data_IF_755559323747
#
_entry.id   IF_755559323747
#
_cell.length_a   1.000
_cell.length_b   1.000
_cell.length_c   1.000
_cell.angle_alpha   90.00
_cell.angle_beta   90.00
_cell.angle_gamma   90.00
#
_symmetry.space_group_name_H-M   'P 1'
#
loop_
_entity.id
_entity.type
_entity.pdbx_description
1 polymer ?
#
# COMPACT_ATOMS: atom_id res chain seq x y z
N UNK A 1 7.88 28.38 -0.84
CA UNK A 1 9.01 27.76 0.03
C UNK A 1 8.69 26.42 0.12
N UNK A 2 9.28 25.10 0.95
CA UNK A 2 9.50 23.97 0.98
C UNK A 2 8.29 23.34 1.68
N UNK A 3 7.26 24.37 1.85
CA UNK A 3 6.25 23.25 2.47
C UNK A 3 5.97 22.57 3.72
N UNK A 4 6.65 22.42 4.02
CA UNK A 4 6.80 21.33 4.93
C UNK A 4 7.36 20.44 5.00
N UNK A 5 7.80 19.05 5.56
CA UNK A 5 8.34 17.71 5.38
C UNK A 5 7.91 17.00 4.73
N UNK A 6 6.77 16.95 3.91
CA UNK A 6 5.76 16.67 2.88
C UNK A 6 5.11 17.03 2.17
N UNK A 7 5.08 17.49 1.24
CA UNK A 7 3.95 18.04 0.49
C UNK A 7 2.55 17.82 -0.41
N UNK A 8 2.52 16.34 -0.51
CA UNK A 8 1.68 15.33 -0.90
C UNK A 8 1.82 15.61 -2.59
N UNK A 9 3.10 15.96 -3.43
CA UNK A 9 3.29 16.28 -4.82
C UNK A 9 3.19 14.77 -5.24
N UNK A 10 2.45 15.13 -6.67
CA UNK A 10 2.73 13.78 -7.65
C UNK A 10 3.67 12.66 -7.61
N UNK A 11 5.09 13.20 -7.53
CA UNK A 11 6.02 12.86 -7.90
C UNK A 11 6.51 11.75 -6.39
N UNK A 12 6.18 12.72 -5.11
CA UNK A 12 6.43 12.09 -3.43
C UNK A 12 5.32 10.87 -3.52
N UNK A 13 4.33 11.10 -4.05
CA UNK A 13 3.38 10.10 -4.28
C UNK A 13 3.27 9.06 -4.67
N UNK A 14 3.77 9.15 -6.27
CA UNK A 14 4.14 8.23 -6.94
C UNK A 14 5.13 7.04 -6.17
N UNK A 15 6.28 7.74 -5.47
CA UNK A 15 7.21 7.31 -4.71
C UNK A 15 6.93 6.27 -3.46
N UNK A 16 6.05 7.32 -2.65
CA UNK A 16 5.10 6.38 -1.27
C UNK A 16 4.39 5.48 -1.78
N UNK A 17 3.73 5.46 -2.66
CA UNK A 17 2.50 4.39 -3.09
C UNK A 17 3.36 2.82 -2.57
N UNK A 18 4.37 2.56 -3.94
CA UNK A 18 5.29 0.74 -3.49
C UNK A 18 5.61 0.82 -1.92
N UNK A 19 5.76 2.13 -1.11
CA UNK A 19 6.54 1.98 0.50
C UNK A 19 5.02 1.27 0.76
N UNK A 20 4.44 1.66 0.61
CA UNK A 20 3.07 1.07 1.68
C UNK A 20 2.81 -0.04 0.98
N UNK A 21 2.93 -0.47 -0.21
CA UNK A 21 2.40 -1.85 -0.64
C UNK A 21 3.54 -3.12 -0.17
N UNK A 22 4.29 -2.41 -0.18
CA UNK A 22 6.01 -3.02 0.39
C UNK A 22 5.99 -3.48 1.46
N UNK A 23 5.25 -2.46 2.78
CA UNK A 23 5.28 -2.71 4.03
C UNK A 23 4.31 -3.92 4.53
N UNK A 24 3.14 -3.43 3.38
CA UNK A 24 2.01 -4.57 3.72
C UNK A 24 2.34 -6.26 3.23
N UNK A 25 3.43 -5.89 1.94
CA UNK A 25 4.00 -7.24 1.88
C UNK A 25 4.94 -7.76 3.09
N UNK A 26 5.27 -7.37 3.57
CA UNK A 26 6.60 -7.59 4.69
C UNK A 26 5.96 -8.15 5.71
N UNK A 27 4.77 -7.16 6.29
CA UNK A 27 3.62 -8.17 7.25
C UNK A 27 2.94 -9.26 6.74
N UNK A 28 2.79 -9.25 5.54
CA UNK A 28 2.45 -10.54 4.93
C UNK A 28 3.08 -11.76 4.96
N UNK A 29 4.48 -11.70 4.29
CA UNK A 29 5.08 -12.93 4.48
C UNK A 29 5.79 -13.24 6.04
N UNK A 30 5.89 -12.05 6.87
CA UNK A 30 5.85 -12.94 8.54
C UNK A 30 4.89 -14.00 8.77
N UNK A 31 3.25 -13.34 8.24
CA UNK A 31 2.57 -14.38 8.47
C UNK A 31 3.15 -15.81 7.96
N UNK A 32 3.14 -15.41 6.42
CA UNK A 32 3.10 -16.89 5.66
C UNK A 32 4.42 -17.57 5.78
N UNK A 33 5.34 -17.43 6.37
CA UNK A 33 6.61 -17.59 7.16
C UNK A 33 5.83 -19.01 8.37
N UNK A 34 5.58 -18.09 9.31
CA UNK A 34 5.45 -18.57 10.52
C UNK A 34 4.01 -19.69 10.72
N UNK A 35 2.92 -19.23 9.59
CA UNK A 35 1.66 -20.18 9.61
C UNK A 35 0.97 -20.72 8.09
N UNK A 36 2.39 -20.81 7.05
CA UNK A 36 2.04 -20.94 5.73
C UNK A 36 0.80 -20.20 5.40
N UNK A 37 -0.06 -19.51 6.06
CA UNK A 37 -0.87 -18.77 5.31
C UNK A 37 -0.73 -17.56 4.83
N UNK A 38 -1.84 -17.06 3.69
CA UNK A 38 -1.95 -15.84 3.11
C UNK A 38 -1.10 -15.92 1.95
N UNK A 39 -0.37 -17.00 1.52
CA UNK A 39 0.22 -16.72 -0.04
C UNK A 39 0.13 -16.27 -0.98
N UNK A 40 -1.50 -16.41 -1.03
CA UNK A 40 -1.87 -16.16 -2.09
C UNK A 40 -2.30 -14.30 -1.87
N UNK A 41 -2.29 -14.03 -0.86
CA UNK A 41 -2.07 -12.55 -0.70
C UNK A 41 -0.70 -11.84 -0.81
N UNK A 42 -0.25 -12.52 0.19
CA UNK A 42 1.73 -11.90 -0.50
C UNK A 42 2.12 -12.16 -1.86
N UNK A 43 1.45 -13.44 -2.44
CA UNK A 43 1.55 -13.17 -3.64
C UNK A 43 1.03 -11.83 -4.82
N UNK A 44 0.02 -11.71 -4.38
CA UNK A 44 -0.75 -10.29 -4.58
C UNK A 44 -0.13 -9.16 -4.42
N UNK A 45 0.28 -9.09 -3.10
CA UNK A 45 0.97 -7.93 -2.84
C UNK A 45 2.14 -7.75 -3.47
N UNK A 46 3.11 -8.64 -3.80
CA UNK A 46 4.60 -8.86 -4.67
C UNK A 46 4.02 -7.95 -5.93
N UNK A 47 3.24 -8.57 -6.46
CA UNK A 47 2.95 -8.11 -8.29
C UNK A 47 2.20 -6.12 -8.10
N UNK A 48 1.41 -6.13 -7.13
CA UNK A 48 1.32 -4.47 -6.32
C UNK A 48 1.94 -3.59 -6.04
N UNK A 49 3.07 -3.60 -5.46
CA UNK A 49 3.92 -3.59 -5.33
C UNK A 49 5.09 -2.88 -6.32
N UNK A 50 5.04 -4.27 -7.13
CA UNK A 50 6.14 -3.79 -8.09
C UNK A 50 5.92 -3.46 -9.40
N UNK A 51 4.09 -3.42 -9.77
CA UNK A 51 3.27 -2.54 -10.23
C UNK A 51 3.11 -1.25 -10.17
N UNK A 52 3.59 -0.83 -8.56
CA UNK A 52 3.36 0.36 -8.26
C UNK A 52 4.70 0.91 -8.61
N UNK A 53 5.94 0.64 -8.01
CA UNK A 53 7.01 0.67 -8.63
C UNK A 53 6.87 1.14 -10.37
N UNK A 54 6.63 0.73 -11.08
CA UNK A 54 6.53 0.90 -12.81
C UNK A 54 5.56 1.90 -12.63
N UNK A 55 4.46 1.76 -12.53
CA UNK A 55 3.15 3.37 -12.56
C UNK A 55 4.11 4.68 -11.97
N UNK A 56 5.27 4.54 -10.79
CA UNK A 56 5.33 5.75 -10.96
C UNK A 56 6.86 6.21 -11.24
N UNK A 57 7.45 4.85 -11.91
CA UNK A 57 8.43 5.62 -13.29
C UNK A 57 7.83 5.98 -14.28
N UNK A 58 6.60 5.54 -14.46
CA UNK A 58 5.95 6.02 -15.90
C UNK A 58 5.20 7.51 -15.48
N UNK A 59 5.09 7.73 -14.22
CA UNK A 59 4.55 8.79 -13.73
C UNK A 59 5.28 10.20 -13.67
N UNK A 60 6.57 9.81 -13.13
CA UNK A 60 7.92 10.82 -13.39
C UNK A 60 8.49 10.86 -14.32
N UNK A 61 8.57 9.79 -15.54
CA UNK A 61 9.43 9.91 -16.68
C UNK A 61 8.48 10.01 -17.94
N UNK A 62 7.43 9.59 -18.21
CA UNK A 62 6.35 10.27 -19.14
C UNK A 62 5.74 11.89 -19.73
N UNK A 63 6.48 12.59 -18.77
CA UNK A 63 5.63 14.08 -18.76
C UNK A 63 4.29 14.12 -18.43
N UNK A 64 3.76 13.69 -18.12
CA UNK A 64 2.35 13.50 -18.09
C UNK A 64 1.92 13.83 -16.62
N UNK A 65 2.93 14.10 -15.59
CA UNK A 65 2.78 14.62 -14.51
C UNK A 65 3.10 16.30 -14.76
N UNK A 66 2.57 17.42 -13.84
CA UNK A 66 3.34 18.37 -13.88
C UNK A 66 3.85 18.51 -12.26
N UNK A 67 5.12 18.30 -11.77
CA UNK A 67 5.78 18.79 -10.63
C UNK A 67 7.13 19.58 -10.90
N UNK A 68 7.31 20.18 -9.49
CA UNK A 68 8.76 20.91 -9.30
C UNK A 68 10.05 19.39 -9.44
N UNK A 69 9.74 18.18 -9.08
CA UNK A 69 10.60 17.13 -8.93
C UNK A 69 10.41 16.45 -9.86
N UNK A 70 9.94 16.77 -11.51
CA UNK A 70 9.76 15.61 -12.31
C UNK A 70 11.27 16.58 -13.35
N UNK A 71 11.89 15.41 -13.92
CA UNK A 71 13.28 15.19 -14.55
C UNK A 71 13.22 14.65 -15.39
N UNK A 72 13.73 14.92 -16.50
CA UNK A 72 13.66 14.56 -17.83
C UNK A 72 12.51 13.82 -18.39
N UNK A 73 11.55 14.87 -18.95
CA UNK A 73 10.25 14.22 -19.47
C UNK A 73 10.61 13.83 -21.14
N UNK A 74 10.37 12.22 -21.53
CA UNK A 74 10.46 12.50 -22.77
C UNK A 74 9.33 11.63 -23.01
N UNK A 75 8.03 12.08 -24.05
CA UNK A 75 7.25 11.06 -24.22
C UNK A 75 6.85 9.78 -24.97
N UNK A 76 8.13 9.63 -26.17
CA UNK A 76 8.64 8.38 -26.53
C UNK A 76 9.44 7.48 -25.49
N UNK A 77 9.82 7.76 -24.17
CA UNK A 77 10.25 7.17 -23.23
C UNK A 77 9.17 6.32 -22.64
N UNK A 78 8.32 7.52 -22.09
CA UNK A 78 6.78 7.08 -21.31
C UNK A 78 5.67 6.05 -22.13
N UNK A 79 6.21 6.08 -23.40
CA UNK A 79 5.05 4.84 -24.40
C UNK A 79 6.21 3.71 -23.85
N UNK A 80 7.21 3.37 -23.91
CA UNK A 80 8.15 2.71 -23.65
C UNK A 80 7.64 1.72 -22.49
N UNK A 81 7.57 2.51 -21.31
CA UNK A 81 7.15 2.63 -19.92
C UNK A 81 5.72 1.70 -19.87
N UNK A 82 5.01 2.66 -20.42
CA UNK A 82 3.12 2.02 -20.29
C UNK A 82 3.25 0.90 -20.94
N UNK A 83 3.74 0.32 -22.26
CA UNK A 83 3.78 -0.74 -22.57
C UNK A 83 4.30 -1.89 -21.42
N UNK A 84 5.34 -1.38 -21.12
CA UNK A 84 6.31 -2.56 -20.56
C UNK A 84 5.14 -2.88 -19.16
N UNK A 85 4.59 -1.84 -18.13
CA UNK A 85 3.92 -1.71 -17.32
C UNK A 85 2.33 -2.64 -17.76
N UNK A 86 2.06 -2.13 -18.69
CA UNK A 86 1.03 -3.03 -18.99
C UNK A 86 1.17 -4.52 -19.41
N UNK A 87 2.04 -4.93 -20.10
CA UNK A 87 3.21 -6.07 -20.27
C UNK A 87 3.01 -7.00 -19.24
N UNK A 88 3.72 -6.49 -18.37
CA UNK A 88 4.13 -7.13 -16.78
C UNK A 88 3.27 -7.07 -15.61
N UNK A 89 2.51 -5.94 -15.60
CA UNK A 89 1.33 -5.75 -14.87
C UNK A 89 -0.25 -6.96 -15.01
N UNK A 90 0.10 -6.55 -16.21
CA UNK A 90 -1.26 -7.52 -16.59
C UNK A 90 -0.63 -8.95 -17.11
N UNK A 91 0.51 -9.24 -17.78
CA UNK A 91 0.84 -10.48 -17.31
C UNK A 91 0.34 -11.01 -15.67
N UNK A 92 1.29 -10.62 -14.93
CA UNK A 92 1.54 -10.95 -13.98
C UNK A 92 0.41 -11.28 -13.29
N UNK A 93 -0.75 -10.17 -13.88
CA UNK A 93 -1.86 -10.29 -12.36
C UNK A 93 -3.18 -11.78 -13.60
N UNK A 94 -2.82 -11.85 -14.80
CA UNK A 94 -3.49 -12.56 -16.13
C UNK A 94 -2.74 -14.07 -15.08
N UNK A 95 -1.68 -14.14 -14.64
CA UNK A 95 -1.27 -15.76 -14.32
C UNK A 95 -1.37 -15.59 -13.48
N UNK A 96 -1.46 -14.86 -12.19
CA UNK A 96 -2.21 -14.81 -10.78
C UNK A 96 -3.74 -14.92 -10.98
N UNK A 97 -4.57 -14.63 -11.50
CA UNK A 97 -6.18 -15.22 -12.05
C UNK A 97 -6.11 -16.66 -12.37
N UNK A 98 -5.12 -17.05 -13.01
CA UNK A 98 -5.29 -18.84 -13.69
C UNK A 98 -4.89 -18.97 -13.22
N UNK A 99 -3.87 -19.06 -12.43
CA UNK A 99 -2.94 -20.13 -11.72
C UNK A 99 -3.26 -19.71 -10.05
N UNK A 100 -4.40 -18.83 -9.38
CA UNK A 100 -4.04 -18.35 -8.65
C UNK A 100 -4.73 -19.43 -7.18
N UNK A 101 -5.73 -20.59 -7.92
CA UNK A 101 -6.24 -21.67 -7.27
C UNK A 101 -5.29 -22.33 -6.27
N UNK A 102 -4.25 -22.57 -6.97
CA UNK A 102 -3.39 -23.25 -6.81
C UNK A 102 -2.04 -23.18 -5.47
N UNK A 103 -2.39 -21.79 -5.14
CA UNK A 103 -1.46 -21.31 -4.57
C UNK A 103 -2.68 -20.92 -3.10
N UNK A 104 -3.60 -21.32 -2.75
CA UNK A 104 -4.42 -21.12 -1.73
C UNK A 104 -3.98 -21.75 -0.59
N UNK A 105 -4.06 -21.27 0.62
CA UNK A 105 -3.60 -21.56 1.94
C UNK A 105 -4.97 -22.05 2.79
N UNK A 106 -5.14 -22.77 3.26
CA UNK A 106 -6.39 -22.67 4.22
C UNK A 106 -5.97 -22.21 5.68
N UNK A 107 -6.35 -20.79 6.15
CA UNK A 107 -5.72 -20.35 7.54
C UNK A 107 -7.17 -20.38 8.09
N UNK A 108 -7.06 -21.60 9.19
CA UNK A 108 -8.17 -20.76 10.65
C UNK A 108 -7.63 -19.68 11.39
N UNK A 109 -7.78 -18.40 10.98
CA UNK A 109 -7.59 -17.21 11.42
C UNK A 109 -8.64 -17.33 12.53
N UNK A 110 -8.41 -17.26 13.97
CA UNK A 110 -9.18 -17.27 15.00
C UNK A 110 -8.74 -15.17 15.24
N UNK A 111 -9.89 -14.59 15.17
CA UNK A 111 -10.15 -13.25 15.49
C UNK A 111 -9.36 -12.38 15.81
N UNK A 112 -8.69 -12.98 17.59
CA UNK A 112 -7.34 -12.28 18.08
C UNK A 112 -6.38 -13.43 17.94
N UNK A 113 -5.63 -12.82 17.15
CA UNK A 113 -4.27 -13.77 16.99
C UNK A 113 -3.29 -12.15 16.17
N UNK A 114 -2.19 -12.75 16.04
CA UNK A 114 -1.22 -12.32 15.55
C UNK A 114 -1.33 -11.49 14.16
N UNK A 115 -1.86 -13.02 13.70
CA UNK A 115 -2.31 -12.99 12.47
C UNK A 115 -3.34 -11.84 11.65
N UNK A 116 -4.46 -11.93 12.63
CA UNK A 116 -5.83 -11.04 12.30
C UNK A 116 -4.94 -9.58 12.72
N UNK A 117 -4.19 -8.96 13.55
CA UNK A 117 -3.83 -7.83 13.70
C UNK A 117 -2.70 -7.53 12.55
N UNK A 118 -1.55 -8.05 11.87
CA UNK A 118 -1.50 -7.75 10.64
C UNK A 118 -2.02 -7.87 9.51
N UNK A 119 -2.86 -8.50 9.41
CA UNK A 119 -4.08 -8.59 8.27
C UNK A 119 -4.71 -7.23 8.48
N UNK A 120 -5.24 -6.98 9.49
CA UNK A 120 -6.08 -5.44 10.26
C UNK A 120 -5.12 -4.19 9.46
N UNK A 121 -3.54 -4.71 9.75
CA UNK A 121 -2.23 -3.25 9.01
C UNK A 121 -2.18 -3.64 7.85
N UNK A 122 -2.38 -4.37 7.12
CA UNK A 122 -2.25 -4.30 5.49
C UNK A 122 -3.61 -4.12 5.04
N UNK A 123 -4.68 -4.46 5.50
CA UNK A 123 -6.10 -3.22 5.05
C UNK A 123 -5.93 -2.34 5.08
N UNK A 124 -5.40 -1.44 6.51
CA UNK A 124 -5.10 -0.12 6.66
C UNK A 124 -4.22 0.56 5.51
N UNK A 125 -2.59 0.24 5.72
CA UNK A 125 -1.66 -0.10 4.52
C UNK A 125 -1.72 0.87 2.63
N UNK A 126 -2.88 -0.99 2.80
CA UNK A 126 -3.26 -0.69 0.86
C UNK A 126 -4.90 0.16 1.25
N UNK A 127 -4.94 0.62 2.04
CA UNK A 127 -6.35 1.67 1.96
C UNK A 127 -5.87 3.15 1.92
N UNK A 128 -4.80 3.09 2.57
CA UNK A 128 -3.70 4.43 2.59
C UNK A 128 -2.85 4.83 1.11
N UNK A 129 -2.89 3.60 0.53
CA UNK A 129 -1.79 3.35 -1.03
C UNK A 129 -3.39 3.84 -1.76
N UNK A 130 -4.44 3.24 -1.66
CA UNK A 130 -5.80 3.63 -2.31
C UNK A 130 -5.92 4.77 -2.30
N UNK A 131 -5.60 5.78 -1.29
CA UNK A 131 -5.90 7.29 -0.99
C UNK A 131 -4.94 8.04 -1.68
N UNK A 132 -3.20 7.52 -1.59
CA UNK A 132 -2.68 8.49 -2.23
C UNK A 132 -2.86 8.04 -4.17
N UNK A 133 -2.94 6.69 -4.05
CA UNK A 133 -3.58 6.41 -5.85
C UNK A 133 -4.65 7.05 -6.45
N UNK A 134 -5.15 7.30 -5.31
CA UNK A 134 -7.05 7.70 -6.33
C UNK A 134 -6.12 8.99 -5.96
N UNK A 135 -6.36 10.00 -5.17
CA UNK A 135 -5.54 11.29 -4.95
C UNK A 135 -4.74 11.92 -6.24
N UNK A 136 -3.74 11.07 -6.47
CA UNK A 136 -2.96 11.67 -7.61
C UNK A 136 -3.57 11.17 -9.04
N UNK A 137 -4.32 10.09 -9.59
CA UNK A 137 -4.57 9.81 -10.70
C UNK A 137 -5.99 10.53 -10.91
N UNK A 138 -6.43 10.95 -9.91
CA UNK A 138 -8.75 11.19 -10.33
C UNK A 138 -7.96 12.72 -10.95
N UNK A 139 -7.07 13.52 -10.35
CA UNK A 139 -7.01 15.10 -11.18
C UNK A 139 -6.48 14.67 -12.74
N UNK A 140 -5.93 13.72 -13.02
CA UNK A 140 -4.56 13.58 -13.90
C UNK A 140 -5.76 13.35 -15.08
N UNK A 141 -6.55 12.11 -14.51
CA UNK A 141 -8.14 11.85 -15.50
C UNK A 141 -8.73 12.49 -15.94
N UNK A 142 -9.27 13.32 -14.73
CA UNK A 142 -9.79 14.40 -15.10
C UNK A 142 -9.68 15.48 -16.55
N UNK A 143 -8.45 15.86 -16.40
CA UNK A 143 -7.73 16.58 -17.22
C UNK A 143 -7.55 16.29 -18.36
N UNK A 144 -7.20 14.69 -17.99
CA UNK A 144 -7.18 13.92 -19.95
C UNK A 144 -8.36 14.05 -20.13
N UNK A 145 -9.87 13.66 -19.29
CA UNK A 145 -10.92 13.64 -20.46
C UNK A 145 -11.79 14.98 -20.52
N UNK A 146 -10.90 16.14 -20.38
CA UNK A 146 -11.80 17.81 -20.96
C UNK A 146 -12.27 17.94 -19.68
N UNK A 147 -12.33 17.63 -18.67
CA UNK A 147 -13.64 17.77 -17.68
C UNK A 147 -13.13 19.08 -16.53
N UNK A 148 -11.81 19.50 -16.69
CA UNK A 148 -11.05 20.62 -16.41
C UNK A 148 -10.26 20.48 -15.26
N UNK A 149 -9.53 21.52 -14.87
CA UNK A 149 -8.57 20.90 -13.87
C UNK A 149 -8.99 20.79 -12.41
N UNK A 150 -9.41 19.69 -11.97
CA UNK A 150 -9.12 19.52 -10.03
C UNK A 150 -8.28 19.11 -9.77
N UNK A 151 -7.82 20.02 -8.57
CA UNK A 151 -6.49 19.92 -7.54
C UNK A 151 -6.98 19.07 -5.93
N UNK A 152 -6.08 17.89 -6.02
CA UNK A 152 -6.00 17.13 -4.89
C UNK A 152 -5.24 17.83 -3.79
N UNK A 153 -5.25 18.77 -3.10
CA UNK A 153 -4.17 19.51 -2.42
C UNK A 153 -4.10 18.48 -0.70
N UNK A 154 -2.39 19.00 -0.48
CA UNK A 154 -2.08 18.06 1.19
C UNK A 154 -3.48 18.61 2.12
N UNK A 155 -4.30 18.92 2.36
CA UNK A 155 -5.27 19.00 3.17
C UNK A 155 -6.10 17.52 3.32
N UNK A 156 -6.62 17.28 2.00
CA UNK A 156 -6.77 15.96 1.76
C UNK A 156 -6.38 14.83 2.12
N UNK A 157 -5.03 14.80 1.71
CA UNK A 157 -4.29 13.77 2.25
C UNK A 157 -3.77 13.95 4.05
N UNK A 158 -3.47 14.74 4.51
CA UNK A 158 -3.13 14.80 5.83
C UNK A 158 -4.14 14.38 6.54
N UNK A 159 -5.94 14.56 6.19
CA UNK A 159 -7.05 14.29 7.06
C UNK A 159 -7.43 12.43 6.34
N UNK A 160 -7.12 12.45 5.43
CA UNK A 160 -7.27 10.45 5.40
C UNK A 160 -6.37 9.82 5.79
N UNK A 161 -5.13 10.41 5.86
CA UNK A 161 -4.05 9.59 5.97
C UNK A 161 -4.30 9.82 8.25
N UNK A 162 -4.64 10.76 8.68
CA UNK A 162 -4.89 10.87 10.01
C UNK A 162 -5.90 9.43 10.26
N UNK A 163 -6.56 9.68 9.93
CA UNK A 163 -7.71 8.28 9.89
C UNK A 163 -7.28 7.11 9.68
N UNK A 164 -5.86 7.17 9.08
CA UNK A 164 -5.73 5.53 9.15
C UNK A 164 -4.01 5.10 9.72
N UNK A 165 -3.71 6.29 9.72
CA UNK A 165 -2.51 5.87 10.55
C UNK A 165 -2.74 5.62 11.56
N UNK A 166 -3.47 6.47 12.53
CA UNK A 166 -3.50 6.41 13.96
C UNK A 166 -4.42 4.95 14.38
N UNK A 167 -4.99 4.08 14.13
CA UNK A 167 -5.58 3.19 13.68
C UNK A 167 -4.45 1.96 13.79
N UNK A 168 -3.43 2.23 12.48
CA UNK A 168 -2.38 1.79 11.92
C UNK A 168 -1.37 1.18 13.44
N UNK A 169 -1.28 2.54 13.69
CA UNK A 169 -0.31 2.96 15.04
C UNK A 169 -0.20 2.25 16.25
N UNK A 170 -2.14 1.96 16.37
CA UNK A 170 -2.51 1.28 17.81
C UNK A 170 -2.31 -0.48 17.53
N UNK A 171 -2.87 -0.68 16.40
CA UNK A 171 -2.28 -2.20 16.47
C UNK A 171 -0.98 -2.86 15.65
N UNK A 172 -0.24 -2.05 15.27
CA UNK A 172 1.51 -2.14 15.25
C UNK A 172 1.94 -2.10 16.76
N UNK A 173 1.56 -1.05 17.70
CA UNK A 173 1.49 -1.27 19.20
C UNK A 173 1.19 -2.37 19.41
N UNK A 174 0.09 -3.02 19.47
CA UNK A 174 -0.50 -4.33 19.96
C UNK A 174 0.50 -5.54 19.81
N UNK A 175 0.12 -5.74 18.36
CA UNK A 175 0.77 -6.75 17.44
C UNK A 175 2.02 -7.37 18.05
N UNK A 176 3.28 -6.59 18.44
CA UNK A 176 4.17 -7.42 19.09
C UNK A 176 3.86 -8.51 20.28
N UNK A 177 2.73 -8.19 21.06
CA UNK A 177 2.63 -8.39 22.30
C UNK A 177 1.71 -9.53 22.02
N UNK A 178 0.76 -9.84 21.26
CA UNK A 178 0.13 -10.58 20.77
C UNK A 178 0.67 -12.37 20.41
N UNK A 179 0.19 -13.24 20.92
CA UNK A 179 0.99 -14.71 20.34
C UNK A 179 0.43 -14.85 19.15
N UNK A 180 1.38 -15.69 17.87
CA UNK A 180 0.51 -16.72 17.02
C UNK A 180 -0.39 -17.34 17.10
N UNK A 181 -1.06 -17.73 16.55
CA UNK A 181 -2.08 -18.60 16.85
C UNK A 181 -3.55 -17.97 17.65
N UNK A 182 -3.50 -18.67 18.87
CA UNK A 182 -4.66 -18.27 19.54
C UNK A 182 -4.13 -17.95 21.16
N UNK A 183 -4.80 -16.04 21.31
CA UNK A 183 -4.26 -15.55 22.84
C UNK A 183 -5.20 -15.29 23.30
N UNK A 184 -5.27 -15.72 24.60
CA UNK A 184 -6.95 -14.92 25.90
C UNK A 184 -6.58 -13.64 25.82
N UNK A 185 -7.91 -13.12 25.61
CA UNK A 185 -7.92 -11.17 25.42
C UNK A 185 -7.49 -11.19 27.06
N UNK A 186 -7.27 -11.80 28.21
CA UNK A 186 -7.48 -11.91 29.34
C UNK A 186 -6.10 -11.56 29.84
N UNK A 187 -4.98 -11.87 29.02
CA UNK A 187 -3.62 -12.12 29.10
C UNK A 187 -3.00 -11.03 28.60
N UNK A 188 -3.70 -10.19 27.40
CA UNK A 188 -2.92 -9.32 26.25
C UNK A 188 -3.46 -7.96 27.60
N UNK A 189 -5.03 -7.72 28.13
CA UNK A 189 -4.95 -6.64 29.13
C UNK A 189 -3.53 -6.21 30.14
N UNK A 190 -3.15 -7.95 30.52
CA UNK A 190 -2.26 -7.50 31.70
C UNK A 190 -0.92 -7.14 31.40
N UNK A 191 -0.52 -7.18 30.09
CA UNK A 191 0.19 -7.29 29.20
C UNK A 191 0.18 -5.87 29.05
N UNK A 192 -0.76 -5.05 28.35
CA UNK A 192 -0.64 -3.65 28.12
C UNK A 192 -1.24 -2.76 29.37
N UNK A 193 -1.62 -3.36 30.36
CA UNK A 193 -1.95 -2.32 31.92
C UNK A 193 -0.26 -2.49 32.52
N UNK A 194 0.85 -3.47 32.63
CA UNK A 194 2.09 -3.79 32.60
C UNK A 194 3.09 -2.87 31.66
N UNK A 195 3.12 -2.50 30.78
CA UNK A 195 3.58 -1.78 29.25
C UNK A 195 3.06 -0.80 29.82
N UNK A 196 2.07 -0.52 29.93
CA UNK A 196 1.69 1.21 30.49
C UNK A 196 1.88 2.29 31.55
N UNK A 197 2.40 0.73 32.76
CA UNK A 197 2.47 1.52 34.02
C UNK A 197 4.20 1.72 33.69
N UNK A 198 4.94 0.88 33.07
CA UNK A 198 6.27 0.64 33.32
C UNK A 198 6.79 2.00 32.40
#
# INVERSE_FOLDING_TARGET
GWGGWWFWDPVENASFMPWLAGTALLHSLAVTEQRAGFKAWTLLLSICAFSLCLLGTFLVRSGVLVSVHAFASDPARGMFILAFMVLVTGGSLLLFAVRGHRVRSRVNNTLWSRESLLLGNNVLLMAAMLVVLLGTLLPLVHKQLGLGSISVGEPFFNTMFTWLMVPFALLLGVGPLVRWGRDRPRNIRKLLWAAAVT
#
